data_IF_307821720678
#
_entry.id   IF_307821720678
#
_cell.length_a   1.000
_cell.length_b   1.000
_cell.length_c   1.000
_cell.angle_alpha   90.00
_cell.angle_beta   90.00
_cell.angle_gamma   90.00
#
_symmetry.space_group_name_H-M   'P 1'
#
loop_
_entity.id
_entity.type
_entity.pdbx_description
1 polymer ?
#
# COMPACT_ATOMS: atom_id res chain seq x y z
N UNK A 1 -3.27 4.49 2.81
CA UNK A 1 -1.65 3.86 3.53
C UNK A 1 -1.37 2.54 3.13
N UNK A 2 -0.38 2.08 3.11
CA UNK A 2 -0.90 0.22 2.65
C UNK A 2 0.66 -0.05 3.31
N UNK A 3 1.20 -1.73 3.30
CA UNK A 3 2.43 -2.05 4.24
C UNK A 3 3.25 -2.32 3.24
N UNK A 4 3.99 -1.99 2.28
CA UNK A 4 5.26 -2.59 1.44
C UNK A 4 5.94 -4.14 2.22
N UNK A 5 5.27 -5.02 1.16
CA UNK A 5 6.72 -6.28 2.14
C UNK A 5 7.89 -6.31 1.53
N UNK A 6 8.12 -5.59 0.50
CA UNK A 6 9.45 -6.10 0.22
C UNK A 6 10.10 -5.13 1.48
N UNK A 7 9.75 -3.95 1.85
CA UNK A 7 10.46 -3.06 2.83
C UNK A 7 10.33 -3.36 4.33
N UNK A 8 9.12 -3.70 3.74
CA UNK A 8 8.45 -3.90 5.73
C UNK A 8 8.11 -2.52 6.12
N UNK A 9 8.20 -1.62 5.58
CA UNK A 9 7.45 -0.02 6.04
C UNK A 9 6.23 0.43 5.64
N UNK A 10 5.49 1.37 5.97
CA UNK A 10 4.19 1.94 5.47
C UNK A 10 4.31 2.59 4.63
N UNK A 11 3.66 3.19 3.65
CA UNK A 11 3.83 3.58 2.43
C UNK A 11 2.79 4.34 1.89
N UNK A 12 2.47 5.83 2.14
CA UNK A 12 1.11 6.49 1.65
C UNK A 12 1.61 6.35 -0.11
N UNK A 13 0.78 5.72 -0.46
CA UNK A 13 0.30 5.67 -1.87
C UNK A 13 -0.05 7.20 -2.24
N UNK A 14 0.16 8.20 -3.66
CA UNK A 14 -0.98 9.29 -3.74
C UNK A 14 -0.39 9.41 -5.26
N UNK A 15 -0.89 10.28 -5.85
CA UNK A 15 -0.78 10.93 -6.88
C UNK A 15 0.56 11.27 -7.67
N UNK A 16 1.61 11.66 -6.40
CA UNK A 16 2.82 12.27 -6.60
C UNK A 16 3.72 11.11 -6.63
N UNK A 17 3.28 9.79 -6.46
CA UNK A 17 3.91 8.90 -6.61
C UNK A 17 4.14 7.22 -7.46
N UNK A 18 2.79 7.92 -7.88
CA UNK A 18 1.98 6.59 -8.47
C UNK A 18 0.45 7.69 -9.40
N UNK A 19 1.25 8.60 -10.22
CA UNK A 19 -0.13 8.83 -11.05
C UNK A 19 -0.59 8.11 -11.92
N UNK A 20 0.37 7.21 -12.57
CA UNK A 20 -0.49 6.10 -13.34
C UNK A 20 -1.18 4.88 -12.97
N UNK A 21 -1.62 4.80 -11.76
CA UNK A 21 -2.32 3.75 -11.10
C UNK A 21 -3.66 4.08 -10.64
N UNK A 22 -4.13 3.18 -10.89
CA UNK A 22 -5.93 3.12 -11.13
C UNK A 22 -6.28 3.47 -9.20
N UNK A 23 -6.90 4.33 -8.83
CA UNK A 23 -7.47 4.37 -7.26
C UNK A 23 -7.91 3.42 -6.77
N UNK A 24 -8.62 2.58 -7.44
CA UNK A 24 -8.99 1.10 -6.90
C UNK A 24 -8.23 0.45 -6.45
N UNK A 25 -7.05 0.56 -6.56
CA UNK A 25 -5.92 -0.76 -6.85
C UNK A 25 -5.31 -0.18 -5.40
N UNK A 26 -5.61 1.54 -4.85
CA UNK A 26 -4.91 1.82 -4.29
C UNK A 26 -5.61 1.83 -2.60
N UNK A 27 -7.14 1.60 -3.07
CA UNK A 27 -8.07 1.32 -1.56
C UNK A 27 -7.98 -0.09 -1.64
N UNK A 28 -7.42 -1.12 -2.48
CA UNK A 28 -7.78 -2.31 -2.39
C UNK A 28 -6.35 -2.63 -1.61
N UNK A 29 -5.77 -2.18 -1.85
CA UNK A 29 -4.30 -2.63 -0.68
C UNK A 29 -4.41 -2.27 -0.06
N UNK A 30 -4.64 -0.91 0.79
CA UNK A 30 -4.72 -0.60 2.09
C UNK A 30 -5.81 -1.26 2.79
N UNK A 31 -6.86 -2.20 2.27
CA UNK A 31 -7.50 -2.58 3.00
C UNK A 31 -7.29 -4.64 3.07
N UNK A 32 -6.20 -4.58 2.36
CA UNK A 32 -5.93 -6.23 1.98
C UNK A 32 -5.10 -6.92 2.55
N UNK A 33 -6.02 -7.33 3.94
CA UNK A 33 -5.80 -8.16 5.21
C UNK A 33 -4.93 -9.25 4.71
N UNK A 34 -3.94 -9.71 4.76
CA UNK A 34 -3.04 -10.83 4.27
C UNK A 34 -3.76 -12.05 4.92
N UNK A 35 -4.74 -12.87 5.73
CA UNK A 35 -5.46 -13.31 5.83
C UNK A 35 -7.18 -13.87 5.16
N UNK A 36 -7.13 -12.62 4.81
CA UNK A 36 -8.35 -12.37 4.27
C UNK A 36 -8.59 -12.14 2.55
N UNK A 37 -7.45 -11.36 2.17
CA UNK A 37 -7.15 -11.02 0.63
C UNK A 37 -6.03 -11.39 0.41
N UNK A 38 -5.60 -11.50 -1.47
CA UNK A 38 -4.39 -11.74 -1.55
C UNK A 38 -3.62 -10.19 -1.94
N UNK A 39 -2.27 -10.16 -1.73
CA UNK A 39 -1.78 -9.13 -1.98
C UNK A 39 -1.50 -8.21 -3.16
N UNK A 40 -1.37 -7.33 -3.60
CA UNK A 40 -1.17 -6.54 -4.64
C UNK A 40 0.38 -5.71 -4.93
N UNK A 41 0.27 -6.31 -6.20
CA UNK A 41 1.93 -5.92 -7.04
C UNK A 41 1.43 -4.23 -7.75
N UNK A 42 2.27 -3.21 -7.29
CA UNK A 42 2.62 -2.61 -7.73
C UNK A 42 3.56 -1.93 -8.72
N UNK A 43 3.72 -1.05 -9.28
CA UNK A 43 4.74 -0.10 -9.73
C UNK A 43 4.67 1.69 -9.35
N UNK A 44 5.35 1.40 -7.69
CA UNK A 44 5.76 3.17 -7.48
C UNK A 44 7.22 3.09 -7.97
N UNK A 45 7.49 4.30 -8.59
CA UNK A 45 8.53 5.03 -8.32
C UNK A 45 9.30 4.53 -8.94
N UNK A 46 8.91 3.46 -10.60
CA UNK A 46 9.55 2.59 -11.47
C UNK A 46 10.23 1.60 -10.63
N UNK A 47 9.80 0.87 -9.39
CA UNK A 47 9.62 -0.38 -8.83
C UNK A 47 8.65 -1.32 -8.70
N UNK A 48 8.91 -2.25 -8.89
CA UNK A 48 7.67 -3.35 -8.31
C UNK A 48 7.62 -3.98 -7.08
N UNK A 49 7.20 -3.40 -6.12
CA UNK A 49 6.43 -3.81 -4.98
C UNK A 49 5.26 -4.46 -4.43
N UNK A 50 5.14 -5.36 -3.77
CA UNK A 50 3.86 -6.04 -3.24
C UNK A 50 3.40 -5.14 -2.29
N UNK A 51 2.20 -4.88 -1.98
CA UNK A 51 1.72 -4.16 -0.83
C UNK A 51 0.11 -5.05 -0.29
N UNK A 52 0.36 -4.99 0.69
CA UNK A 52 -1.08 -5.48 1.78
C UNK A 52 -1.53 -3.76 2.95
N UNK A 53 -2.77 -4.39 3.53
CA UNK A 53 -3.23 -3.96 4.16
C UNK A 53 -2.57 -3.16 5.02
N UNK A 54 -2.53 -1.43 5.02
CA UNK A 54 -1.60 -0.50 6.03
C UNK A 54 -1.60 -0.52 7.15
N UNK A 55 -2.51 -1.45 8.21
CA UNK A 55 -2.56 -1.91 9.79
C UNK A 55 -1.78 -2.87 10.26
N UNK A 56 -1.18 -3.17 9.16
CA UNK A 56 0.03 -4.57 9.26
C UNK A 56 1.01 -4.32 9.60
N UNK A 57 1.55 -3.44 9.71
CA UNK A 57 2.66 -2.40 9.87
C UNK A 57 2.76 -1.42 10.89
N UNK A 58 1.64 -0.62 10.05
CA UNK A 58 1.51 0.37 11.86
C UNK A 58 0.08 0.84 11.20
N UNK A 59 -0.44 1.40 12.10
CA UNK A 59 -1.60 2.48 11.99
C UNK A 59 -1.52 3.65 11.48
N UNK A 60 -2.41 4.50 10.77
CA UNK A 60 -2.23 5.76 10.36
C UNK A 60 -1.77 6.94 11.43
N UNK A 61 -0.83 7.53 11.35
CA UNK A 61 -0.26 7.87 12.76
C UNK A 61 -1.28 9.47 12.30
N UNK A 62 -2.51 9.48 13.75
CA UNK A 62 -3.19 10.85 13.74
C UNK A 62 -2.34 11.64 14.57
N UNK A 63 -1.49 12.43 14.14
CA UNK A 63 -1.27 13.79 14.97
C UNK A 63 -2.00 13.79 15.92
N UNK A 64 -2.41 14.01 17.27
CA UNK A 64 -2.90 14.57 18.34
C UNK A 64 -2.66 15.97 18.76
#
# INVERSE_FOLDING_TARGET
MCTNLSTQFPEILSYENAPDEKVIKFVYASGAFPIYFQSVQKTVQGVVSTYVDGGVTNNYPVEV
#
